data_IF_042522883039
#
_entry.id   IF_042522883039
#
_cell.length_a   1.000
_cell.length_b   1.000
_cell.length_c   1.000
_cell.angle_alpha   90.00
_cell.angle_beta   90.00
_cell.angle_gamma   90.00
#
_symmetry.space_group_name_H-M   'P 1'
#
loop_
_entity.id
_entity.type
_entity.pdbx_description
1 polymer ?
#
# COMPACT_ATOMS: atom_id res chain seq x y z
N UNK A 1 -6.83 -11.10 -1.90
CA UNK A 1 -5.44 -9.61 -1.38
C UNK A 1 -5.81 -8.75 -2.30
N UNK A 2 -6.20 -7.38 -1.81
CA UNK A 2 -5.89 -6.34 -2.69
C UNK A 2 -4.99 -5.46 -2.11
N UNK A 3 -4.78 -4.16 -2.75
CA UNK A 3 -3.61 -3.36 -2.47
C UNK A 3 -3.63 -2.65 -1.37
N UNK A 4 -5.20 -2.37 -0.90
CA UNK A 4 -5.65 -1.51 0.79
C UNK A 4 -5.23 -2.95 1.70
N UNK A 5 -4.74 -4.24 1.55
CA UNK A 5 -4.48 -5.34 2.75
C UNK A 5 -2.90 -5.16 2.42
N UNK A 6 -2.03 -5.08 1.37
CA UNK A 6 -0.90 -4.27 1.82
C UNK A 6 -0.12 -2.77 1.87
N UNK A 7 -1.49 -2.05 2.13
CA UNK A 7 -1.07 -1.12 2.97
C UNK A 7 -1.67 -1.47 4.26
N UNK A 8 -2.46 -2.00 4.54
CA UNK A 8 -2.53 -1.98 6.17
C UNK A 8 -0.69 -3.60 6.39
N UNK A 9 -0.33 -3.96 5.88
CA UNK A 9 0.46 -4.64 5.80
C UNK A 9 1.90 -4.15 6.28
N UNK A 10 1.97 -2.64 5.33
CA UNK A 10 3.08 -1.83 5.48
C UNK A 10 2.90 -0.90 6.86
N UNK A 11 1.71 -0.65 6.95
CA UNK A 11 1.31 0.09 8.52
C UNK A 11 1.49 -0.62 9.54
N UNK A 12 1.54 -1.93 9.35
CA UNK A 12 2.19 -2.70 10.38
C UNK A 12 3.43 -3.51 11.01
N UNK A 13 4.18 -2.95 10.04
CA UNK A 13 5.70 -3.05 10.48
C UNK A 13 6.40 -1.62 10.17
N UNK A 14 6.04 -1.48 11.65
CA UNK A 14 6.84 -0.68 12.31
C UNK A 14 8.19 0.36 12.10
N UNK A 15 8.81 -0.79 12.28
CA UNK A 15 10.32 -0.46 11.91
C UNK A 15 10.78 -0.40 10.13
N UNK A 16 9.98 -0.14 9.35
CA UNK A 16 10.05 0.08 7.99
C UNK A 16 9.52 1.20 7.43
N UNK A 17 10.45 1.74 6.39
CA UNK A 17 10.58 3.49 5.89
C UNK A 17 9.32 3.68 5.74
N UNK A 18 8.67 2.82 4.58
CA UNK A 18 6.75 2.73 4.69
C UNK A 18 6.08 3.56 5.61
N UNK A 19 6.08 2.55 6.53
CA UNK A 19 5.54 2.93 7.90
C UNK A 19 5.56 4.71 8.69
N UNK A 20 6.75 4.96 8.61
CA UNK A 20 7.45 5.69 9.02
C UNK A 20 7.01 7.27 8.13
N UNK A 21 7.11 6.61 6.51
CA UNK A 21 6.15 8.03 5.86
C UNK A 21 5.00 8.06 5.79
N UNK A 22 4.13 7.14 5.74
CA UNK A 22 2.86 7.13 5.88
C UNK A 22 2.10 7.63 6.95
N UNK A 23 2.98 7.48 8.17
CA UNK A 23 2.21 8.16 9.67
C UNK A 23 2.90 9.67 9.92
N UNK A 24 4.19 10.09 9.17
CA UNK A 24 4.23 11.52 8.97
C UNK A 24 3.26 12.29 8.02
N UNK A 25 2.84 11.59 7.29
CA UNK A 25 1.65 11.70 6.57
C UNK A 25 -0.04 11.85 6.76
N UNK A 26 0.22 11.78 8.05
CA UNK A 26 -1.18 11.59 9.30
C UNK A 26 -2.06 10.25 8.96
N UNK A 27 -1.31 9.04 8.33
CA UNK A 27 -2.16 7.70 8.00
C UNK A 27 -1.52 6.83 8.77
N UNK A 28 -2.84 6.47 9.89
CA UNK A 28 -2.50 5.37 10.91
C UNK A 28 -3.31 4.09 9.97
N UNK A 29 -2.78 2.88 10.97
CA UNK A 29 -3.20 1.40 10.51
C UNK A 29 -4.81 1.34 10.77
N UNK A 30 -5.91 2.20 11.93
CA UNK A 30 -6.93 2.29 12.41
C UNK A 30 -7.63 3.25 11.16
N UNK A 31 -7.37 3.92 10.85
CA UNK A 31 -8.22 5.06 9.56
C UNK A 31 -8.02 4.06 8.17
N UNK A 32 -6.82 3.27 8.00
CA UNK A 32 -6.88 2.68 6.52
C UNK A 32 -7.75 1.13 6.80
N UNK A 33 -7.38 0.53 8.18
CA UNK A 33 -8.73 -0.50 8.49
C UNK A 33 -10.25 -0.06 8.35
N UNK A 34 -10.76 1.03 8.99
CA UNK A 34 -12.00 1.73 8.98
C UNK A 34 -12.20 1.59 7.50
N UNK A 35 -11.72 2.47 6.84
CA UNK A 35 -11.48 2.50 4.75
C UNK A 35 -12.18 1.18 4.16
N UNK A 36 -11.00 0.41 4.19
CA UNK A 36 -11.36 -1.07 3.89
C UNK A 36 -12.50 -1.41 4.60
N UNK A 37 -12.69 -1.56 5.71
CA UNK A 37 -14.15 -2.28 5.96
C UNK A 37 -15.32 -1.34 5.01
N UNK A 38 -15.15 -0.17 4.79
CA UNK A 38 -16.29 0.56 4.44
C UNK A 38 -16.67 0.40 3.13
N UNK A 39 -15.36 0.28 2.63
CA UNK A 39 -15.32 0.05 0.92
C UNK A 39 -16.19 -1.60 0.33
N UNK A 40 -15.64 -2.34 1.49
CA UNK A 40 -16.52 -4.15 1.34
C UNK A 40 -18.17 -4.02 1.55
N UNK A 41 -18.51 -3.06 2.47
CA UNK A 41 -19.99 -2.48 2.91
C UNK A 41 -20.70 -3.65 3.89
N UNK A 42 -21.48 -3.03 4.33
CA UNK A 42 -21.82 -3.86 5.38
C UNK A 42 -22.86 -5.45 4.86
N UNK A 43 -22.09 -6.95 4.67
CA UNK A 43 -22.75 -8.38 4.65
C UNK A 43 -21.69 -8.84 3.80
N UNK A 44 -20.76 -8.63 3.28
CA UNK A 44 -19.61 -9.42 2.50
C UNK A 44 -18.74 -10.30 3.54
N UNK A 45 -19.60 -11.47 3.91
CA UNK A 45 -18.24 -12.55 4.44
C UNK A 45 -17.00 -12.67 3.25
N UNK A 46 -16.08 -12.44 3.38
CA UNK A 46 -14.92 -13.37 2.74
C UNK A 46 -15.36 -14.62 1.97
N UNK A 47 -15.95 -14.93 0.80
CA UNK A 47 -16.19 -16.36 0.30
C UNK A 47 -14.89 -16.31 0.56
N UNK A 48 -14.45 -17.93 1.31
CA UNK A 48 -13.48 -18.62 1.45
C UNK A 48 -12.62 -19.19 0.13
N UNK A 49 -12.51 -18.63 -0.87
CA UNK A 49 -11.88 -19.19 -1.95
C UNK A 49 -10.60 -18.86 -1.91
N UNK A 50 -9.21 -18.79 -2.55
CA UNK A 50 -8.13 -19.23 -2.03
C UNK A 50 -7.31 -17.85 -2.51
N UNK A 51 -6.90 -17.18 -1.36
CA UNK A 51 -6.49 -15.96 -1.10
C UNK A 51 -5.39 -15.11 -1.86
N UNK A 52 -5.54 -15.28 -3.24
CA UNK A 52 -5.03 -14.71 -4.54
C UNK A 52 -5.30 -13.29 -4.23
N UNK A 53 -3.76 -12.74 -4.80
CA UNK A 53 -3.79 -11.60 -4.99
C UNK A 53 -4.67 -10.85 -6.18
N UNK A 54 -5.11 -9.76 -5.99
CA UNK A 54 -5.92 -8.73 -7.10
C UNK A 54 -4.79 -8.64 -8.32
N UNK A 55 -5.11 -8.40 -9.56
CA UNK A 55 -4.11 -8.07 -10.37
C UNK A 55 -3.14 -6.56 -10.56
N UNK A 56 -4.13 -5.47 -9.66
CA UNK A 56 -3.11 -4.66 -9.07
C UNK A 56 -2.37 -4.93 -8.29
N UNK A 57 -2.23 -5.66 -7.03
CA UNK A 57 -1.78 -6.05 -6.19
C UNK A 57 -0.60 -6.67 -6.62
N UNK A 58 -0.71 -7.70 -7.76
CA UNK A 58 0.47 -8.50 -8.48
C UNK A 58 0.96 -7.47 -9.02
N UNK A 59 0.45 -6.53 -9.97
CA UNK A 59 1.35 -5.51 -10.33
C UNK A 59 2.06 -4.53 -9.97
N UNK A 60 1.86 -4.30 -8.38
CA UNK A 60 2.22 -3.60 -7.53
C UNK A 60 4.07 -4.24 -6.60
N UNK A 61 3.40 -5.60 -6.64
CA UNK A 61 4.25 -6.80 -6.08
C UNK A 61 5.92 -6.67 -7.00
N UNK A 62 5.23 -6.89 -8.35
CA UNK A 62 6.35 -7.04 -9.32
C UNK A 62 7.09 -5.65 -9.57
N UNK A 63 6.77 -4.64 -9.45
CA UNK A 63 6.83 -3.33 -9.90
C UNK A 63 7.93 -3.16 -8.70
N UNK A 64 7.92 -3.26 -7.44
CA UNK A 64 7.99 -2.77 -6.68
C UNK A 64 9.53 -4.51 -6.13
N UNK A 65 9.97 -4.91 -7.37
CA UNK A 65 10.86 -5.99 -7.53
C UNK A 65 11.67 -5.27 -8.51
N UNK A 66 10.85 -4.77 -9.66
CA UNK A 66 12.07 -4.09 -10.59
C UNK A 66 12.30 -3.11 -10.19
N UNK A 67 11.89 -2.29 -9.30
CA UNK A 67 12.16 -0.94 -8.96
C UNK A 67 13.73 -1.12 -7.83
N UNK A 68 13.55 -2.11 -7.19
CA UNK A 68 14.87 -2.80 -6.22
C UNK A 68 15.96 -3.10 -7.36
N UNK A 69 15.51 -4.10 -8.15
CA UNK A 69 16.85 -4.71 -9.27
C UNK A 69 17.55 -2.90 -9.86
N UNK A 70 16.45 -2.14 -10.55
CA UNK A 70 17.12 -1.24 -11.09
C UNK A 70 18.09 -0.14 -10.09
N UNK A 71 17.64 0.15 -9.06
CA UNK A 71 18.85 0.69 -7.50
C UNK A 71 19.71 -0.43 -7.01
N UNK A 72 20.11 -1.74 -7.97
CA UNK A 72 21.21 -2.27 -7.50
C UNK A 72 20.90 -3.17 -5.78
N UNK A 73 19.70 -3.26 -5.17
CA UNK A 73 19.34 -3.25 -3.94
C UNK A 73 19.28 -4.94 -4.00
N UNK A 74 19.84 -5.52 -3.02
CA UNK A 74 19.50 -6.76 -3.22
C UNK A 74 18.24 -8.05 -2.55
N UNK A 75 17.39 -6.60 -1.90
CA UNK A 75 16.11 -6.82 -1.82
C UNK A 75 15.02 -6.21 -2.15
N UNK A 76 13.81 -6.01 -1.63
CA UNK A 76 12.57 -5.11 -1.53
C UNK A 76 12.23 -5.18 -0.44
N UNK A 77 12.74 -3.53 -0.11
CA UNK A 77 12.18 -3.08 1.43
C UNK A 77 10.53 -2.33 1.08
N UNK A 78 10.21 -1.80 1.99
CA UNK A 78 8.70 -1.26 2.46
C UNK A 78 8.62 -0.37 1.34
N UNK A 79 9.33 0.74 1.61
CA UNK A 79 9.83 1.83 0.13
C UNK A 79 9.30 1.27 -1.08
N UNK A 80 9.84 0.24 -1.61
CA UNK A 80 9.46 -0.38 -2.53
C UNK A 80 8.34 -0.19 -3.11
N UNK A 81 7.73 -1.43 -1.96
CA UNK A 81 6.27 -1.92 -1.62
C UNK A 81 5.48 -0.64 -2.42
N UNK A 82 5.85 0.33 -1.10
CA UNK A 82 4.94 1.66 -0.85
C UNK A 82 4.91 2.40 -2.70
N UNK A 83 6.13 2.63 -3.10
CA UNK A 83 6.51 3.59 -4.08
C UNK A 83 5.41 2.55 -5.34
N UNK A 84 5.28 1.62 -5.10
CA UNK A 84 4.30 0.70 -6.48
C UNK A 84 3.10 0.48 -6.19
N UNK A 85 2.93 0.62 -5.18
CA UNK A 85 1.34 1.25 -4.85
C UNK A 85 0.63 2.32 -5.21
N UNK A 86 1.25 3.36 -4.78
CA UNK A 86 1.27 4.91 -5.45
C UNK A 86 0.76 4.71 -6.64
N UNK A 87 2.22 4.27 -7.81
CA UNK A 87 2.16 4.27 -8.93
C UNK A 87 1.08 3.00 -9.85
N UNK A 88 0.80 2.37 -9.03
CA UNK A 88 -0.84 1.92 -9.15
C UNK A 88 -2.11 2.93 -9.30
N UNK A 89 -2.45 3.78 -9.49
CA UNK A 89 -3.02 4.59 -9.93
C UNK A 89 -4.26 4.34 -9.56
N UNK A 90 -5.14 3.45 -10.16
CA UNK A 90 -6.51 2.30 -9.77
C UNK A 90 -5.81 1.52 -8.97
N UNK A 91 -5.24 1.41 -7.94
CA UNK A 91 -5.39 0.47 -6.77
C UNK A 91 -6.29 1.46 -5.97
N UNK A 92 -6.85 0.04 -4.61
CA UNK A 92 -7.86 0.78 -3.08
C UNK A 92 -6.93 1.49 -2.20
N UNK A 93 -5.67 0.97 -2.55
CA UNK A 93 -4.65 1.86 -1.65
C UNK A 93 -4.37 3.25 -1.79
N UNK A 94 -4.44 3.89 -3.19
CA UNK A 94 -4.29 5.04 -3.46
C UNK A 94 -5.89 6.15 -3.26
N UNK A 95 -6.86 5.28 -3.09
CA UNK A 95 -7.56 5.82 -3.11
C UNK A 95 -8.16 5.89 -1.76
N UNK A 96 -7.82 5.02 -0.95
CA UNK A 96 -7.62 5.29 0.77
C UNK A 96 -7.01 6.45 1.09
N UNK A 97 -5.83 6.63 0.63
CA UNK A 97 -4.77 7.65 0.85
C UNK A 97 -5.28 8.57 0.66
N UNK A 98 -5.80 9.31 -0.79
CA UNK A 98 -6.63 10.70 -0.67
C UNK A 98 -8.02 10.28 0.12
N UNK A 99 -8.48 9.82 0.31
CA UNK A 99 -9.88 9.83 1.45
C UNK A 99 -9.26 10.25 2.75
N UNK A 100 -8.39 10.37 3.10
CA UNK A 100 -7.57 10.19 4.16
C UNK A 100 -7.00 11.92 4.27
N UNK A 101 -7.09 12.80 2.74
CA UNK A 101 -6.26 13.74 2.73
C UNK A 101 -4.65 13.63 2.15
N UNK A 102 -4.05 12.27 2.46
CA UNK A 102 -2.51 11.76 2.46
C UNK A 102 -2.28 12.07 0.85
N UNK A 103 -1.73 12.59 0.41
CA UNK A 103 -1.37 12.97 -0.95
C UNK A 103 -0.44 11.98 -1.50
N UNK A 104 -0.36 10.98 -2.31
CA UNK A 104 0.40 9.55 -3.00
C UNK A 104 1.39 10.77 -3.73
N UNK A 105 1.43 12.20 -3.79
CA UNK A 105 2.59 12.57 -5.17
C UNK A 105 3.74 13.07 -3.84
N UNK A 106 3.18 13.45 -2.52
CA UNK A 106 3.95 14.09 -1.96
C UNK A 106 4.62 12.60 -0.99
N UNK A 107 4.00 11.54 -0.75
CA UNK A 107 4.29 10.20 0.28
C UNK A 107 5.45 9.49 -1.04
N UNK A 108 5.23 9.71 -2.07
CA UNK A 108 6.38 9.26 -3.55
C UNK A 108 7.28 9.82 -3.22
N UNK A 109 7.60 11.48 -2.99
CA UNK A 109 8.61 12.30 -3.04
C UNK A 109 9.40 12.16 -1.56
N UNK A 110 8.35 11.61 -0.84
CA UNK A 110 9.40 11.45 0.66
C UNK A 110 10.09 10.22 0.55
N UNK A 111 9.74 9.19 -0.02
CA UNK A 111 10.66 8.24 -0.63
C UNK A 111 11.66 8.01 -1.25
N UNK A 112 11.71 9.30 -2.02
CA UNK A 112 12.92 9.29 -3.05
C UNK A 112 13.77 9.94 -2.43
N UNK A 113 13.94 10.56 -1.24
CA UNK A 113 15.26 11.61 -0.58
C UNK A 113 15.49 10.20 0.25
#
# INVERSE_FOLDING_TARGET
MGTEHILLALLREDEGTAAGVLKSSGVTYQQVRLAVVRMMGVGIEPAGGELSFTGPAQDAIERARREASIRDQPQVGTEHILLALIRAQDGAAVRILLQLDADPAAIRAALAS
#
